data_IF_031202669186
#
_entry.id   IF_031202669186
#
_cell.length_a   1.000
_cell.length_b   1.000
_cell.length_c   1.000
_cell.angle_alpha   90.00
_cell.angle_beta   90.00
_cell.angle_gamma   90.00
#
_symmetry.space_group_name_H-M   'P 1'
#
loop_
_entity.id
_entity.type
_entity.pdbx_description
1 polymer ?
2 non-polymer ?
3 non-polymer ?
4 non-polymer ?
5 non-polymer ?
6 water ?
#
# COMPACT_ATOMS: atom_id res chain seq x y z
N UNK A 12 23.80 -20.69 -1.81
CA UNK A 12 23.60 -21.62 -2.96
C UNK A 12 22.92 -20.87 -4.11
N UNK A 13 23.38 -21.16 -5.32
CA UNK A 13 22.85 -20.55 -6.54
C UNK A 13 21.62 -21.31 -7.03
N UNK A 14 20.63 -20.56 -7.54
CA UNK A 14 19.46 -21.13 -8.19
C UNK A 14 19.23 -20.40 -9.50
N UNK A 15 18.78 -21.12 -10.54
CA UNK A 15 18.48 -20.47 -11.81
C UNK A 15 16.98 -20.22 -11.99
N UNK A 16 16.19 -20.79 -11.08
CA UNK A 16 14.76 -20.56 -11.03
C UNK A 16 14.31 -20.90 -9.62
N UNK A 17 13.14 -20.41 -9.23
CA UNK A 17 12.61 -20.63 -7.89
C UNK A 17 11.10 -20.51 -8.00
N UNK A 18 10.41 -21.64 -8.01
CA UNK A 18 8.98 -21.61 -8.25
C UNK A 18 8.68 -20.92 -9.58
N UNK A 19 7.82 -19.91 -9.53
CA UNK A 19 7.38 -19.17 -10.70
C UNK A 19 8.33 -18.03 -11.09
N UNK A 20 9.52 -17.98 -10.49
CA UNK A 20 10.53 -16.99 -10.83
C UNK A 20 11.65 -17.67 -11.61
N UNK A 21 12.13 -17.00 -12.66
CA UNK A 21 13.21 -17.53 -13.47
C UNK A 21 14.18 -16.40 -13.78
N UNK A 22 15.47 -16.73 -13.72
CA UNK A 22 16.48 -15.78 -14.12
C UNK A 22 16.16 -15.28 -15.53
N UNK A 23 16.34 -13.96 -15.69
CA UNK A 23 16.19 -13.14 -16.89
C UNK A 23 14.76 -12.65 -17.10
N UNK A 24 13.85 -12.95 -16.17
CA UNK A 24 12.51 -12.38 -16.20
C UNK A 24 12.57 -10.89 -15.86
N UNK A 25 11.64 -10.14 -16.44
CA UNK A 25 11.39 -8.76 -16.06
C UNK A 25 10.66 -8.76 -14.74
N UNK A 26 10.96 -7.78 -13.90
CA UNK A 26 10.52 -7.76 -12.51
C UNK A 26 10.52 -6.32 -12.03
N UNK A 27 9.85 -6.07 -10.90
CA UNK A 27 9.95 -4.82 -10.17
C UNK A 27 10.78 -5.06 -8.91
N UNK A 28 11.67 -4.12 -8.57
CA UNK A 28 12.43 -4.20 -7.34
C UNK A 28 12.30 -2.92 -6.52
N UNK A 29 12.40 -3.06 -5.19
CA UNK A 29 12.36 -1.93 -4.28
C UNK A 29 13.75 -1.32 -4.17
N UNK A 30 13.88 -0.06 -4.57
CA UNK A 30 15.15 0.65 -4.47
C UNK A 30 15.32 1.25 -3.07
N UNK A 31 16.52 1.80 -2.84
CA UNK A 31 16.91 2.36 -1.57
C UNK A 31 16.04 3.58 -1.20
N UNK A 32 15.40 4.18 -2.20
CA UNK A 32 14.46 5.29 -2.06
C UNK A 32 13.10 4.85 -1.50
N UNK A 33 12.87 3.53 -1.44
CA UNK A 33 11.61 2.92 -1.04
C UNK A 33 10.57 2.98 -2.16
N UNK A 34 10.95 3.46 -3.33
CA UNK A 34 10.10 3.35 -4.50
C UNK A 34 10.55 2.17 -5.34
N UNK A 35 9.64 1.67 -6.18
CA UNK A 35 9.87 0.46 -6.95
C UNK A 35 10.07 0.77 -8.42
N UNK A 36 10.93 -0.03 -9.06
CA UNK A 36 11.40 0.26 -10.40
C UNK A 36 11.59 -1.03 -11.19
N UNK A 37 11.47 -0.92 -12.50
CA UNK A 37 11.54 -2.08 -13.37
C UNK A 37 12.99 -2.50 -13.57
N UNK A 38 13.19 -3.81 -13.68
CA UNK A 38 14.49 -4.36 -13.96
C UNK A 38 14.38 -5.81 -14.40
N UNK A 39 15.52 -6.49 -14.33
CA UNK A 39 15.68 -7.86 -14.78
C UNK A 39 16.24 -8.68 -13.63
N UNK A 40 15.67 -9.87 -13.40
CA UNK A 40 16.22 -10.79 -12.40
C UNK A 40 17.44 -11.47 -12.99
N UNK A 41 18.63 -11.25 -12.43
CA UNK A 41 19.85 -11.76 -13.03
C UNK A 41 20.45 -12.92 -12.24
N UNK A 42 20.01 -13.13 -10.99
CA UNK A 42 20.49 -14.26 -10.20
C UNK A 42 19.51 -14.50 -9.07
N UNK A 43 19.52 -15.74 -8.56
CA UNK A 43 18.75 -16.13 -7.39
C UNK A 43 19.69 -16.90 -6.47
N UNK A 44 19.49 -16.74 -5.16
CA UNK A 44 20.23 -17.53 -4.20
C UNK A 44 19.33 -17.99 -3.06
N UNK A 45 19.74 -19.11 -2.45
CA UNK A 45 19.14 -19.61 -1.23
C UNK A 45 20.29 -19.89 -0.28
N UNK A 46 20.21 -19.31 0.92
CA UNK A 46 21.23 -19.51 1.94
C UNK A 46 20.49 -19.89 3.22
N UNK A 47 20.55 -21.17 3.58
CA UNK A 47 19.79 -21.67 4.71
C UNK A 47 18.31 -21.36 4.52
N UNK A 48 17.64 -20.67 5.48
CA UNK A 48 16.22 -20.36 5.35
C UNK A 48 15.83 -19.16 4.49
N UNK A 49 16.82 -18.47 3.90
CA UNK A 49 16.58 -17.18 3.24
C UNK A 49 16.93 -17.19 1.75
N UNK A 50 15.99 -16.69 0.95
CA UNK A 50 16.19 -16.54 -0.50
C UNK A 50 16.37 -15.06 -0.83
N UNK A 51 17.26 -14.79 -1.79
CA UNK A 51 17.45 -13.43 -2.30
C UNK A 51 17.55 -13.47 -3.81
N UNK A 52 17.29 -12.29 -4.38
CA UNK A 52 17.02 -12.13 -5.80
C UNK A 52 17.82 -10.91 -6.27
N UNK A 53 18.75 -11.13 -7.20
CA UNK A 53 19.60 -10.07 -7.69
C UNK A 53 18.93 -9.43 -8.90
N UNK A 54 18.63 -8.13 -8.79
CA UNK A 54 17.92 -7.38 -9.81
C UNK A 54 18.86 -6.35 -10.42
N UNK A 55 18.93 -6.32 -11.75
CA UNK A 55 19.58 -5.26 -12.50
C UNK A 55 18.50 -4.30 -12.95
N UNK A 56 18.48 -3.10 -12.39
CA UNK A 56 17.50 -2.11 -12.76
C UNK A 56 17.82 -1.61 -14.15
N UNK A 57 16.84 -0.97 -14.80
CA UNK A 57 17.05 -0.50 -16.16
C UNK A 57 18.19 0.54 -16.26
N UNK A 58 18.64 1.14 -15.15
CA UNK A 58 19.77 2.07 -15.18
C UNK A 58 21.11 1.34 -15.01
N UNK A 59 21.06 0.00 -14.90
CA UNK A 59 22.23 -0.88 -14.82
C UNK A 59 22.70 -1.02 -13.38
N UNK A 60 22.12 -0.25 -12.45
CA UNK A 60 22.36 -0.43 -11.03
C UNK A 60 21.77 -1.77 -10.56
N UNK A 61 22.42 -2.42 -9.59
CA UNK A 61 22.01 -3.74 -9.16
C UNK A 61 21.73 -3.73 -7.65
N UNK A 62 20.82 -4.61 -7.23
CA UNK A 62 20.47 -4.76 -5.83
C UNK A 62 20.10 -6.20 -5.53
N UNK A 63 20.59 -6.71 -4.41
CA UNK A 63 20.25 -8.05 -3.93
C UNK A 63 19.09 -7.90 -2.95
N UNK A 64 17.92 -8.46 -3.29
CA UNK A 64 16.68 -8.18 -2.59
C UNK A 64 16.06 -9.46 -2.04
N UNK A 65 15.41 -9.35 -0.88
CA UNK A 65 14.57 -10.43 -0.39
C UNK A 65 13.33 -10.54 -1.27
N UNK A 66 12.64 -11.68 -1.20
CA UNK A 66 11.53 -11.97 -2.09
C UNK A 66 10.30 -11.09 -1.84
N UNK A 67 10.23 -10.46 -0.67
CA UNK A 67 9.18 -9.50 -0.37
C UNK A 67 9.49 -8.10 -0.92
N UNK A 68 10.67 -7.93 -1.53
CA UNK A 68 11.11 -6.65 -2.07
C UNK A 68 11.27 -6.72 -3.59
N UNK A 69 10.64 -7.74 -4.20
CA UNK A 69 10.44 -7.82 -5.63
C UNK A 69 8.95 -8.05 -5.88
N UNK A 70 8.49 -7.57 -7.04
CA UNK A 70 7.10 -7.74 -7.44
C UNK A 70 7.08 -8.13 -8.92
N UNK A 71 6.02 -8.84 -9.32
CA UNK A 71 5.90 -9.22 -10.72
C UNK A 71 5.61 -7.99 -11.55
N UNK A 72 6.13 -8.01 -12.78
CA UNK A 72 5.83 -7.01 -13.78
C UNK A 72 4.58 -7.44 -14.54
N UNK A 73 3.49 -7.60 -13.81
CA UNK A 73 2.18 -7.80 -14.41
C UNK A 73 1.13 -7.45 -13.34
N UNK A 74 -0.10 -7.23 -13.79
CA UNK A 74 -1.20 -6.89 -12.92
C UNK A 74 -1.86 -8.16 -12.39
N UNK A 75 -2.46 -8.12 -11.19
CA UNK A 75 -3.09 -9.30 -10.59
C UNK A 75 -4.28 -9.73 -11.43
N UNK A 76 -4.41 -11.03 -11.78
CA UNK A 76 -5.65 -11.54 -12.34
C UNK A 76 -6.80 -11.32 -11.37
N UNK A 77 -8.02 -11.34 -11.90
CA UNK A 77 -9.22 -11.27 -11.08
C UNK A 77 -9.18 -12.36 -10.02
N UNK A 78 -9.44 -11.98 -8.77
CA UNK A 78 -9.64 -12.88 -7.65
C UNK A 78 -8.33 -13.48 -7.14
N UNK A 79 -7.18 -12.93 -7.59
CA UNK A 79 -5.88 -13.39 -7.09
C UNK A 79 -5.54 -12.67 -5.78
N UNK A 80 -5.99 -11.41 -5.61
CA UNK A 80 -5.71 -10.64 -4.41
C UNK A 80 -6.85 -10.80 -3.42
N UNK A 81 -6.52 -10.62 -2.13
CA UNK A 81 -7.47 -10.68 -1.05
C UNK A 81 -7.11 -9.60 -0.04
N UNK A 82 -8.00 -9.38 0.91
CA UNK A 82 -7.70 -8.41 1.96
C UNK A 82 -6.51 -8.94 2.76
N UNK A 83 -5.47 -8.10 2.85
CA UNK A 83 -4.20 -8.49 3.46
C UNK A 83 -3.10 -8.71 2.44
N UNK A 84 -3.44 -8.82 1.16
CA UNK A 84 -2.43 -9.07 0.13
C UNK A 84 -1.40 -7.95 0.10
N UNK A 85 -0.15 -8.33 -0.16
CA UNK A 85 0.99 -7.43 -0.22
C UNK A 85 1.23 -7.05 -1.68
N UNK A 86 1.17 -5.76 -2.00
CA UNK A 86 1.19 -5.30 -3.37
C UNK A 86 2.09 -4.09 -3.49
N UNK A 87 2.42 -3.79 -4.74
CA UNK A 87 2.96 -2.50 -5.15
C UNK A 87 1.86 -1.80 -5.94
N UNK A 88 1.61 -0.53 -5.64
CA UNK A 88 0.57 0.22 -6.32
C UNK A 88 1.10 1.56 -6.78
N UNK A 89 0.48 2.08 -7.85
CA UNK A 89 0.78 3.40 -8.34
C UNK A 89 0.14 4.45 -7.42
N UNK A 90 0.99 5.39 -6.97
CA UNK A 90 0.54 6.58 -6.27
C UNK A 90 0.76 7.76 -7.20
N UNK A 91 -0.31 8.52 -7.46
CA UNK A 91 -0.29 9.61 -8.41
C UNK A 91 -0.45 10.94 -7.67
N UNK A 92 0.36 11.91 -8.07
CA UNK A 92 0.24 13.26 -7.55
C UNK A 92 0.63 14.19 -8.68
N UNK A 93 -0.26 15.13 -9.01
CA UNK A 93 -0.06 15.99 -10.16
C UNK A 93 0.24 15.13 -11.39
N UNK A 94 1.36 15.41 -12.06
CA UNK A 94 1.69 14.71 -13.29
C UNK A 94 2.74 13.63 -13.02
N UNK A 95 2.93 13.27 -11.74
CA UNK A 95 3.94 12.30 -11.34
C UNK A 95 3.28 11.02 -10.83
N UNK A 96 4.02 9.92 -10.93
CA UNK A 96 3.58 8.63 -10.40
C UNK A 96 4.77 7.98 -9.71
N UNK A 97 4.49 7.33 -8.58
CA UNK A 97 5.47 6.54 -7.86
C UNK A 97 4.88 5.16 -7.63
N UNK A 98 5.73 4.13 -7.72
CA UNK A 98 5.34 2.78 -7.32
C UNK A 98 5.75 2.58 -5.86
N UNK A 99 4.78 2.18 -5.06
CA UNK A 99 4.96 2.14 -3.62
C UNK A 99 4.24 0.92 -3.04
N UNK A 100 4.84 0.31 -2.03
CA UNK A 100 4.27 -0.89 -1.44
C UNK A 100 3.08 -0.56 -0.56
N UNK A 101 2.17 -1.51 -0.46
CA UNK A 101 1.03 -1.39 0.40
C UNK A 101 0.36 -2.74 0.63
N UNK A 102 -0.83 -2.65 1.23
CA UNK A 102 -1.66 -3.77 1.63
C UNK A 102 -3.05 -3.54 1.02
N UNK A 103 -3.63 -4.61 0.47
CA UNK A 103 -5.00 -4.55 0.01
C UNK A 103 -5.95 -4.54 1.20
N UNK A 104 -6.73 -3.45 1.32
CA UNK A 104 -7.70 -3.27 2.38
C UNK A 104 -9.10 -3.67 1.94
N UNK A 105 -9.37 -3.60 0.64
CA UNK A 105 -10.64 -3.99 0.05
C UNK A 105 -10.36 -4.44 -1.38
N UNK A 106 -11.08 -5.48 -1.81
CA UNK A 106 -11.07 -5.90 -3.20
C UNK A 106 -12.30 -5.32 -3.91
N UNK A 107 -12.35 -5.32 -5.26
CA UNK A 107 -13.46 -4.69 -5.98
C UNK A 107 -14.83 -5.26 -5.62
N UNK A 108 -15.77 -4.38 -5.29
CA UNK A 108 -17.13 -4.77 -4.97
C UNK A 108 -18.08 -3.61 -5.28
N UNK A 109 -19.39 -3.81 -5.11
CA UNK A 109 -20.35 -2.78 -5.46
C UNK A 109 -20.16 -1.55 -4.58
N UNK A 110 -19.86 -1.77 -3.29
CA UNK A 110 -19.77 -0.70 -2.32
C UNK A 110 -18.63 0.27 -2.65
N UNK A 111 -17.56 -0.22 -3.28
CA UNK A 111 -16.43 0.62 -3.62
C UNK A 111 -16.30 0.87 -5.12
N UNK A 112 -17.36 0.58 -5.90
CA UNK A 112 -17.37 0.85 -7.32
C UNK A 112 -16.24 0.09 -8.04
N UNK A 113 -16.04 -1.16 -7.60
CA UNK A 113 -15.17 -2.13 -8.25
C UNK A 113 -13.72 -1.64 -8.31
N UNK A 114 -13.22 -1.16 -7.16
CA UNK A 114 -11.83 -0.76 -7.03
C UNK A 114 -11.19 -1.49 -5.86
N UNK A 115 -9.85 -1.50 -5.85
CA UNK A 115 -9.07 -1.97 -4.73
C UNK A 115 -8.76 -0.80 -3.80
N UNK A 116 -8.99 -0.97 -2.50
CA UNK A 116 -8.52 0.00 -1.53
C UNK A 116 -7.12 -0.43 -1.09
N UNK A 117 -6.14 0.48 -1.21
CA UNK A 117 -4.78 0.22 -0.80
C UNK A 117 -4.43 1.08 0.41
N UNK A 118 -3.83 0.44 1.42
CA UNK A 118 -3.17 1.16 2.50
C UNK A 118 -1.67 1.08 2.24
N UNK A 119 -1.08 2.20 1.85
CA UNK A 119 0.34 2.25 1.57
C UNK A 119 1.14 2.16 2.86
N UNK A 120 2.39 1.75 2.72
CA UNK A 120 3.26 1.54 3.88
C UNK A 120 3.53 2.81 4.68
N UNK A 121 3.31 3.98 4.08
CA UNK A 121 3.51 5.25 4.76
C UNK A 121 2.20 5.79 5.32
N UNK A 122 1.11 5.00 5.25
CA UNK A 122 -0.13 5.30 5.94
C UNK A 122 -1.23 5.89 5.06
N UNK A 123 -0.88 6.31 3.84
CA UNK A 123 -1.88 6.88 2.95
C UNK A 123 -2.77 5.79 2.37
N UNK A 124 -4.03 6.15 2.11
CA UNK A 124 -5.02 5.24 1.56
C UNK A 124 -5.50 5.76 0.21
N UNK A 125 -5.77 4.84 -0.71
CA UNK A 125 -6.19 5.23 -2.05
C UNK A 125 -6.90 4.07 -2.73
N UNK A 126 -7.99 4.38 -3.42
CA UNK A 126 -8.64 3.44 -4.33
C UNK A 126 -7.88 3.44 -5.66
N UNK A 127 -7.62 2.23 -6.16
CA UNK A 127 -6.91 2.04 -7.42
C UNK A 127 -7.60 0.94 -8.22
N UNK A 128 -7.22 0.84 -9.49
CA UNK A 128 -7.71 -0.19 -10.40
C UNK A 128 -6.64 -1.26 -10.60
N UNK A 129 -7.00 -2.36 -11.27
CA UNK A 129 -6.10 -3.49 -11.42
C UNK A 129 -4.86 -3.12 -12.24
N UNK A 130 -4.97 -2.16 -13.15
CA UNK A 130 -3.83 -1.72 -13.96
C UNK A 130 -2.83 -0.92 -13.14
N UNK A 131 -3.18 -0.61 -11.88
CA UNK A 131 -2.33 0.19 -11.01
C UNK A 131 -1.66 -0.67 -9.94
N UNK A 132 -1.76 -2.01 -10.04
CA UNK A 132 -1.30 -2.93 -9.02
C UNK A 132 -0.33 -3.95 -9.59
N UNK A 133 0.59 -4.40 -8.74
CA UNK A 133 1.52 -5.48 -9.04
C UNK A 133 1.63 -6.33 -7.79
N UNK A 134 1.52 -7.67 -7.86
CA UNK A 134 1.66 -8.50 -6.67
C UNK A 134 3.12 -8.62 -6.28
N UNK A 135 3.42 -8.51 -4.97
CA UNK A 135 4.75 -8.79 -4.48
C UNK A 135 4.99 -10.30 -4.58
N UNK A 136 6.21 -10.68 -4.96
CA UNK A 136 6.49 -12.05 -5.36
C UNK A 136 6.42 -13.04 -4.19
N UNK A 137 7.06 -12.69 -3.06
CA UNK A 137 7.16 -13.61 -1.94
C UNK A 137 6.85 -12.83 -0.66
N UNK A 138 5.57 -12.50 -0.42
CA UNK A 138 5.19 -11.79 0.80
C UNK A 138 5.50 -12.63 2.04
N UNK A 139 5.68 -11.94 3.17
CA UNK A 139 5.81 -12.65 4.44
C UNK A 139 4.47 -13.31 4.78
N UNK A 140 4.54 -14.42 5.53
CA UNK A 140 3.35 -15.16 5.93
C UNK A 140 2.36 -14.26 6.65
N UNK A 141 2.86 -13.42 7.57
CA UNK A 141 2.10 -12.31 8.12
C UNK A 141 2.51 -11.08 7.33
N UNK A 142 1.65 -10.67 6.40
CA UNK A 142 2.07 -9.80 5.30
C UNK A 142 2.56 -8.44 5.81
N UNK A 143 2.06 -8.01 6.97
CA UNK A 143 2.41 -6.71 7.55
C UNK A 143 3.81 -6.67 8.17
N UNK A 144 4.48 -7.83 8.34
CA UNK A 144 5.66 -7.88 9.17
C UNK A 144 6.89 -7.21 8.53
N UNK A 145 6.78 -6.79 7.27
CA UNK A 145 7.86 -6.03 6.63
C UNK A 145 7.48 -4.57 6.46
N UNK A 146 6.43 -4.09 7.15
CA UNK A 146 6.13 -2.67 7.14
C UNK A 146 7.08 -2.00 8.13
N UNK A 147 7.93 -1.09 7.63
CA UNK A 147 9.04 -0.58 8.42
C UNK A 147 8.58 0.35 9.54
N UNK A 148 7.52 1.12 9.30
CA UNK A 148 6.97 2.00 10.31
C UNK A 148 6.10 1.15 11.24
N UNK A 149 6.49 1.03 12.52
CA UNK A 149 5.83 0.09 13.42
C UNK A 149 4.38 0.51 13.69
N UNK A 150 4.10 1.82 13.70
CA UNK A 150 2.73 2.27 13.88
C UNK A 150 1.87 1.86 12.69
N UNK A 151 2.41 1.91 11.47
CA UNK A 151 1.65 1.42 10.33
C UNK A 151 1.52 -0.11 10.39
N UNK A 152 2.60 -0.79 10.78
CA UNK A 152 2.59 -2.24 10.89
C UNK A 152 1.48 -2.70 11.84
N UNK A 153 1.43 -2.08 13.02
CA UNK A 153 0.46 -2.42 14.04
C UNK A 153 -0.96 -2.14 13.57
N UNK A 154 -1.17 -1.03 12.86
CA UNK A 154 -2.49 -0.74 12.31
C UNK A 154 -2.93 -1.82 11.33
N UNK A 155 -2.04 -2.22 10.42
CA UNK A 155 -2.40 -3.22 9.44
C UNK A 155 -2.71 -4.54 10.12
N UNK A 156 -1.91 -4.96 11.10
CA UNK A 156 -2.21 -6.19 11.81
C UNK A 156 -3.61 -6.10 12.42
N UNK A 157 -3.92 -4.98 13.06
CA UNK A 157 -5.22 -4.80 13.68
C UNK A 157 -6.33 -4.89 12.62
N UNK A 158 -6.14 -4.17 11.52
CA UNK A 158 -7.16 -4.11 10.48
C UNK A 158 -7.44 -5.50 9.91
N UNK A 159 -6.38 -6.21 9.50
CA UNK A 159 -6.54 -7.48 8.81
C UNK A 159 -7.10 -8.52 9.78
N UNK A 160 -6.68 -8.46 11.05
CA UNK A 160 -7.10 -9.44 12.04
C UNK A 160 -8.59 -9.31 12.32
N UNK A 161 -9.08 -8.06 12.41
CA UNK A 161 -10.49 -7.82 12.73
C UNK A 161 -11.40 -8.03 11.52
N UNK A 162 -10.88 -7.75 10.33
CA UNK A 162 -11.67 -7.71 9.09
C UNK A 162 -12.53 -8.97 8.98
N UNK A 163 -13.82 -8.89 8.58
CA UNK A 163 -14.52 -7.66 8.18
C UNK A 163 -15.09 -6.75 9.26
N UNK A 164 -14.83 -7.02 10.54
CA UNK A 164 -15.15 -6.04 11.56
C UNK A 164 -14.28 -4.82 11.30
N UNK A 165 -14.91 -3.66 11.06
CA UNK A 165 -14.22 -2.46 10.68
C UNK A 165 -14.92 -1.26 11.28
N UNK A 166 -14.55 -0.85 12.51
CA UNK A 166 -15.08 0.38 13.08
C UNK A 166 -14.76 1.56 12.16
N UNK A 167 -15.82 2.27 11.75
CA UNK A 167 -15.67 3.47 10.95
C UNK A 167 -16.68 4.49 11.44
N UNK A 168 -16.41 5.76 11.14
CA UNK A 168 -17.36 6.81 11.45
C UNK A 168 -18.14 7.17 10.18
N UNK A 169 -19.45 7.39 10.37
CA UNK A 169 -20.33 7.91 9.34
C UNK A 169 -20.16 9.42 9.28
N UNK A 170 -19.69 9.90 8.13
CA UNK A 170 -19.45 11.32 7.91
C UNK A 170 -20.28 11.78 6.72
N UNK A 171 -20.73 13.04 6.77
CA UNK A 171 -21.57 13.60 5.74
C UNK A 171 -20.93 14.87 5.20
N UNK A 172 -21.14 15.12 3.90
CA UNK A 172 -20.62 16.31 3.26
C UNK A 172 -21.04 17.55 4.06
N UNK A 173 -20.05 18.42 4.33
CA UNK A 173 -20.28 19.67 5.04
C UNK A 173 -20.05 19.55 6.56
N UNK A 174 -19.96 18.33 7.08
CA UNK A 174 -19.81 18.16 8.52
C UNK A 174 -18.47 18.75 8.96
N UNK A 175 -18.52 19.45 10.10
CA UNK A 175 -17.35 20.06 10.70
C UNK A 175 -16.84 19.15 11.81
N UNK A 176 -15.55 18.80 11.71
CA UNK A 176 -14.89 17.94 12.69
C UNK A 176 -13.46 18.45 12.86
N UNK A 177 -12.80 17.97 13.90
CA UNK A 177 -11.36 18.14 13.99
C UNK A 177 -10.68 16.92 13.40
N UNK A 178 -9.59 17.17 12.66
CA UNK A 178 -8.78 16.13 12.08
C UNK A 178 -7.34 16.33 12.53
N UNK A 179 -6.68 15.23 12.91
CA UNK A 179 -5.30 15.28 13.37
C UNK A 179 -4.37 15.42 12.17
N UNK A 180 -3.31 16.22 12.33
CA UNK A 180 -2.22 16.23 11.37
C UNK A 180 -0.94 16.59 12.11
N UNK A 181 0.00 15.65 12.11
CA UNK A 181 1.35 15.79 12.67
C UNK A 181 1.33 16.37 14.08
N UNK A 182 0.45 15.84 14.94
CA UNK A 182 0.53 16.04 16.38
C UNK A 182 -0.47 17.09 16.90
N UNK A 183 -1.21 17.74 16.01
CA UNK A 183 -2.19 18.75 16.33
C UNK A 183 -3.52 18.37 15.72
N UNK A 184 -4.62 18.77 16.39
CA UNK A 184 -5.96 18.64 15.86
C UNK A 184 -6.40 19.98 15.26
N UNK A 185 -6.93 19.91 14.04
CA UNK A 185 -7.21 21.06 13.19
C UNK A 185 -8.69 21.11 12.85
N UNK A 186 -9.24 22.33 12.78
CA UNK A 186 -10.59 22.52 12.29
C UNK A 186 -10.64 22.11 10.83
N UNK A 187 -11.64 21.30 10.51
CA UNK A 187 -11.72 20.70 9.18
C UNK A 187 -13.18 20.47 8.80
N UNK A 188 -13.37 20.12 7.52
CA UNK A 188 -14.70 19.92 6.97
C UNK A 188 -14.68 18.70 6.06
N UNK A 189 -15.75 17.92 6.12
CA UNK A 189 -15.92 16.79 5.21
C UNK A 189 -16.36 17.33 3.85
N UNK A 190 -15.55 17.10 2.82
CA UNK A 190 -15.86 17.58 1.48
C UNK A 190 -16.65 16.56 0.68
N UNK A 191 -16.30 15.27 0.84
CA UNK A 191 -16.99 14.22 0.12
C UNK A 191 -16.57 12.88 0.70
N UNK A 192 -17.42 11.90 0.44
CA UNK A 192 -17.20 10.53 0.89
C UNK A 192 -17.12 9.66 -0.35
N UNK A 193 -16.16 8.74 -0.35
CA UNK A 193 -16.00 7.78 -1.42
C UNK A 193 -15.75 6.43 -0.79
N UNK A 194 -16.78 5.59 -0.71
CA UNK A 194 -16.64 4.28 -0.08
C UNK A 194 -16.14 4.42 1.35
N UNK A 195 -15.01 3.78 1.63
CA UNK A 195 -14.43 3.78 2.96
C UNK A 195 -13.50 4.96 3.20
N UNK A 196 -13.42 5.91 2.26
CA UNK A 196 -12.57 7.09 2.40
C UNK A 196 -13.43 8.34 2.50
N UNK A 197 -12.84 9.36 3.14
CA UNK A 197 -13.44 10.69 3.20
C UNK A 197 -12.37 11.70 2.79
N UNK A 198 -12.78 12.72 2.05
CA UNK A 198 -11.88 13.81 1.70
C UNK A 198 -12.15 14.95 2.68
N UNK A 199 -11.12 15.26 3.48
CA UNK A 199 -11.19 16.27 4.53
C UNK A 199 -10.46 17.51 4.05
N UNK A 200 -11.11 18.67 4.21
CA UNK A 200 -10.48 19.97 3.98
C UNK A 200 -10.08 20.57 5.33
N UNK A 201 -8.80 20.91 5.45
CA UNK A 201 -8.32 21.66 6.60
C UNK A 201 -8.60 23.14 6.37
N UNK A 202 -9.37 23.75 7.27
CA UNK A 202 -9.90 25.08 7.00
C UNK A 202 -8.82 26.16 7.05
N UNK A 203 -7.73 25.94 7.80
CA UNK A 203 -6.72 26.96 7.99
C UNK A 203 -5.95 27.22 6.70
N UNK A 204 -5.66 26.18 5.92
CA UNK A 204 -4.80 26.31 4.76
C UNK A 204 -5.46 25.81 3.47
N UNK A 205 -6.68 25.28 3.58
CA UNK A 205 -7.45 24.76 2.46
C UNK A 205 -6.75 23.60 1.74
N UNK A 206 -5.83 22.92 2.45
CA UNK A 206 -5.27 21.66 1.99
C UNK A 206 -6.26 20.56 2.34
N UNK A 207 -6.29 19.51 1.53
CA UNK A 207 -7.23 18.43 1.76
C UNK A 207 -6.53 17.09 1.65
N UNK A 208 -7.25 16.04 2.06
CA UNK A 208 -6.64 14.74 2.19
C UNK A 208 -7.73 13.67 2.14
N UNK A 209 -7.44 12.57 1.45
CA UNK A 209 -8.26 11.37 1.53
C UNK A 209 -7.82 10.54 2.72
N UNK A 210 -8.76 10.27 3.64
CA UNK A 210 -8.48 9.56 4.88
C UNK A 210 -9.47 8.39 5.02
N UNK A 211 -8.97 7.25 5.48
CA UNK A 211 -9.82 6.12 5.81
C UNK A 211 -10.81 6.49 6.92
N UNK A 212 -12.08 6.09 6.78
CA UNK A 212 -13.11 6.48 7.73
C UNK A 212 -12.99 5.73 9.06
N UNK A 213 -12.08 4.75 9.16
CA UNK A 213 -11.74 4.16 10.44
C UNK A 213 -10.45 4.69 11.04
N UNK A 214 -9.90 5.78 10.48
CA UNK A 214 -8.67 6.36 10.99
C UNK A 214 -8.93 7.09 12.30
N UNK A 215 -8.00 6.91 13.27
CA UNK A 215 -8.08 7.64 14.53
C UNK A 215 -7.67 9.10 14.35
N UNK A 216 -7.36 9.54 13.13
CA UNK A 216 -7.09 10.95 12.87
C UNK A 216 -8.38 11.75 12.75
N UNK A 217 -9.54 11.08 12.64
CA UNK A 217 -10.82 11.76 12.55
C UNK A 217 -11.36 11.82 13.97
N UNK A 218 -11.74 13.01 14.44
CA UNK A 218 -12.03 13.19 15.86
C UNK A 218 -13.02 12.14 16.34
N UNK A 219 -14.15 11.89 15.64
CA UNK A 219 -15.15 10.95 16.16
C UNK A 219 -14.60 9.53 16.28
N UNK A 220 -13.65 9.17 15.40
CA UNK A 220 -13.05 7.87 15.43
C UNK A 220 -12.07 7.76 16.60
N UNK A 221 -11.25 8.81 16.78
CA UNK A 221 -10.31 8.88 17.87
C UNK A 221 -11.02 8.64 19.20
N UNK A 222 -12.17 9.32 19.37
CA UNK A 222 -12.88 9.31 20.63
C UNK A 222 -13.39 7.92 20.99
N UNK A 223 -13.70 7.10 19.97
CA UNK A 223 -14.28 5.79 20.23
C UNK A 223 -13.32 4.65 19.88
N UNK A 224 -12.04 4.95 19.64
CA UNK A 224 -11.08 3.95 19.22
C UNK A 224 -10.93 2.86 20.31
#
# INVERSE_FOLDING_TARGET
MHHHHHHSSGRENLYFQGDLIVSMRILGKKRTKTWHKGTLIAIQTVGPGKKYKVKFDNKGKSLLSGNHIAYDYHPPADKLYVGSRVVAKYKDGNQVWLYAGIVAETPNVKNKLRFLIFFDDGYASYVTQSELYPICRPLKKTWEDIEDISCRDFIEEYVTAYPNRPMVLLKSGQLIKTEWEGTWWKSRVEEVDGSLVRILFLDDKRCEWIYRGSTRLEPMFSMKT
#
